data_IF_614443992933
#
_entry.id   IF_614443992933
#
_cell.length_a   1.000
_cell.length_b   1.000
_cell.length_c   1.000
_cell.angle_alpha   90.00
_cell.angle_beta   90.00
_cell.angle_gamma   90.00
#
_symmetry.space_group_name_H-M   'P 1'
#
loop_
_entity.id
_entity.type
_entity.pdbx_description
1 polymer ?
#
# COMPACT_ATOMS: atom_id res chain seq x y z
N UNK A 1 -2.91 -23.88 2.81
CA UNK A 1 -4.31 -23.20 3.56
C UNK A 1 -5.20 -23.66 2.23
N UNK A 2 -6.26 -23.82 2.31
CA UNK A 2 -7.13 -23.40 1.21
C UNK A 2 -8.29 -22.73 1.30
N UNK A 3 -7.71 -21.18 0.55
CA UNK A 3 -8.54 -19.89 0.29
C UNK A 3 -9.51 -20.42 -0.93
N UNK A 4 -10.78 -20.15 -0.15
CA UNK A 4 -12.15 -19.93 -0.96
C UNK A 4 -12.19 -18.90 -2.13
N UNK A 5 -12.95 -19.24 -2.52
CA UNK A 5 -12.30 -18.47 -3.92
C UNK A 5 -13.16 -16.33 -3.79
N UNK A 6 -13.99 -16.46 -2.78
CA UNK A 6 -14.39 -14.95 -1.83
C UNK A 6 -13.34 -14.84 -0.95
N UNK A 7 -11.63 -15.40 -0.99
CA UNK A 7 -10.95 -14.88 -0.06
C UNK A 7 -9.37 -14.63 -1.03
N UNK A 8 -9.91 -14.72 -2.46
CA UNK A 8 -8.54 -14.39 -3.60
C UNK A 8 -9.24 -12.84 -4.33
N UNK A 9 -10.23 -12.46 -4.29
CA UNK A 9 -10.03 -11.00 -4.69
C UNK A 9 -10.36 -10.48 -3.97
N UNK A 10 -9.48 -8.97 -4.48
CA UNK A 10 -9.56 -8.00 -3.56
C UNK A 10 -10.79 -7.14 -4.16
N UNK A 11 -11.47 -6.45 -3.62
CA UNK A 11 -12.45 -5.59 -3.78
C UNK A 11 -12.13 -4.25 -3.53
N UNK A 12 -11.27 -3.87 -4.55
CA UNK A 12 -10.65 -2.47 -4.40
C UNK A 12 -10.64 -1.44 -5.68
N UNK A 13 -11.48 -1.67 -6.49
CA UNK A 13 -11.92 -1.45 -7.70
C UNK A 13 -11.70 -1.63 -8.65
N UNK A 14 -10.71 -2.56 -9.11
CA UNK A 14 -10.49 -3.55 -10.58
C UNK A 14 -11.44 -5.06 -10.07
N UNK A 15 -12.29 -5.46 -8.54
CA UNK A 15 -12.49 -6.95 -8.06
C UNK A 15 -11.41 -7.89 -8.90
N UNK A 16 -10.49 -7.48 -9.09
CA UNK A 16 -9.77 -8.59 -9.70
C UNK A 16 -9.24 -9.56 -8.91
N UNK A 17 -8.70 -10.85 -9.17
CA UNK A 17 -8.52 -12.20 -8.10
C UNK A 17 -7.36 -11.41 -7.83
N UNK A 18 -6.36 -12.31 -6.60
CA UNK A 18 -5.02 -11.84 -6.13
C UNK A 18 -4.25 -12.83 -7.58
N UNK A 19 -4.36 -13.71 -7.97
CA UNK A 19 -3.84 -14.68 -8.92
C UNK A 19 -3.87 -13.68 -10.48
N UNK A 20 -4.76 -13.03 -10.73
CA UNK A 20 -4.68 -11.98 -11.63
C UNK A 20 -4.02 -11.05 -11.56
N UNK A 21 -3.95 -10.24 -10.02
CA UNK A 21 -2.62 -9.37 -9.95
C UNK A 21 -1.44 -9.90 -10.34
N UNK A 22 -1.23 -10.75 -9.96
CA UNK A 22 0.35 -11.52 -9.55
C UNK A 22 0.39 -11.88 -10.88
N UNK A 23 -0.32 -12.33 -12.30
CA UNK A 23 -0.28 -12.69 -13.42
C UNK A 23 0.11 -11.35 -14.30
N UNK A 24 -0.76 -10.24 -13.86
CA UNK A 24 -0.20 -8.97 -14.45
C UNK A 24 1.05 -8.44 -14.35
N UNK A 25 1.70 -8.64 -12.71
CA UNK A 25 3.03 -8.91 -12.45
C UNK A 25 4.21 -9.01 -12.65
N UNK A 26 3.91 -10.51 -13.67
CA UNK A 26 4.67 -11.41 -14.07
C UNK A 26 4.97 -12.67 -13.15
N UNK A 27 3.86 -12.65 -12.23
CA UNK A 27 3.81 -13.66 -11.23
C UNK A 27 2.90 -14.99 -11.62
N UNK A 28 2.94 -15.41 -12.37
CA UNK A 28 2.17 -17.10 -13.20
C UNK A 28 2.70 -17.90 -12.14
N UNK A 29 1.73 -18.14 -11.72
CA UNK A 29 2.13 -19.63 -10.56
C UNK A 29 2.02 -21.03 -11.36
N UNK A 30 3.26 -21.70 -11.01
CA UNK A 30 3.85 -22.64 -11.88
C UNK A 30 4.34 -22.87 -13.06
N UNK A 31 4.55 -21.22 -14.10
CA UNK A 31 4.93 -20.76 -14.77
C UNK A 31 6.36 -19.81 -14.69
N UNK A 32 7.56 -20.26 -13.80
CA UNK A 32 8.25 -18.91 -13.44
C UNK A 32 9.44 -18.80 -14.84
N UNK A 33 9.89 -17.62 -14.94
CA UNK A 33 10.70 -17.72 -16.07
C UNK A 33 12.05 -18.73 -16.10
N UNK A 34 12.55 -18.86 -15.14
CA UNK A 34 13.34 -19.88 -14.85
C UNK A 34 13.38 -20.96 -14.25
N UNK A 35 13.89 -22.20 -13.80
CA UNK A 35 14.66 -23.13 -12.97
C UNK A 35 14.62 -22.78 -11.42
N UNK A 36 15.32 -20.96 -11.43
CA UNK A 36 15.62 -20.31 -10.44
C UNK A 36 14.70 -20.16 -9.89
N UNK A 37 13.18 -19.74 -10.30
CA UNK A 37 12.40 -19.18 -9.97
C UNK A 37 12.03 -17.81 -11.15
N UNK A 38 11.59 -16.53 -10.20
CA UNK A 38 11.27 -15.45 -10.81
C UNK A 38 12.56 -14.50 -10.03
N UNK A 39 13.00 -13.53 -11.02
CA UNK A 39 14.28 -12.86 -10.52
C UNK A 39 14.03 -11.88 -9.28
N UNK A 40 15.15 -12.20 -8.81
CA UNK A 40 14.79 -10.58 -7.63
C UNK A 40 15.45 -9.31 -7.95
N UNK A 41 15.29 -8.40 -7.18
CA UNK A 41 16.00 -6.89 -7.64
C UNK A 41 14.94 -6.35 -8.80
N UNK A 42 15.76 -5.86 -9.80
CA UNK A 42 15.60 -5.07 -10.97
C UNK A 42 15.09 -5.64 -11.96
N UNK A 43 15.43 -6.67 -12.35
CA UNK A 43 14.91 -7.76 -13.63
C UNK A 43 13.53 -7.93 -14.01
N UNK A 44 12.80 -8.04 -12.33
CA UNK A 44 10.81 -8.13 -12.73
C UNK A 44 10.63 -6.50 -12.94
N UNK A 45 11.41 -5.61 -13.10
CA UNK A 45 10.47 -4.03 -12.68
C UNK A 45 10.61 -3.94 -14.70
N UNK A 46 9.60 -3.86 -14.68
CA UNK A 46 9.66 -2.77 -16.31
C UNK A 46 8.05 -1.37 -16.08
N UNK A 47 7.89 -1.08 -17.14
CA UNK A 47 6.87 -0.19 -16.99
C UNK A 47 5.34 -0.61 -17.00
N UNK A 48 5.20 -1.47 -17.13
CA UNK A 48 4.16 -2.61 -16.88
C UNK A 48 4.01 -2.88 -15.84
N UNK A 49 4.57 -3.98 -15.16
CA UNK A 49 5.12 -4.48 -14.31
C UNK A 49 4.74 -3.40 -12.54
N UNK A 50 5.48 -2.10 -13.00
CA UNK A 50 5.13 -0.91 -12.07
C UNK A 50 3.94 -0.59 -12.26
N UNK A 51 3.03 -0.31 -13.24
CA UNK A 51 1.69 -0.15 -13.39
C UNK A 51 0.85 -1.25 -12.84
N UNK A 52 1.22 -2.34 -12.93
CA UNK A 52 0.32 -3.45 -12.20
C UNK A 52 0.26 -3.51 -10.77
N UNK A 53 1.53 -3.07 -10.57
CA UNK A 53 2.03 -2.77 -8.40
C UNK A 53 0.85 -1.62 -8.06
N UNK A 54 0.89 -0.65 -9.02
CA UNK A 54 0.20 0.42 -8.65
C UNK A 54 -0.95 0.12 -8.44
N UNK A 55 -1.72 -0.55 -9.59
CA UNK A 55 -3.09 -0.69 -9.64
C UNK A 55 -3.03 -1.77 -8.31
N UNK A 56 -2.78 -2.19 -7.99
CA UNK A 56 -2.52 -3.35 -7.08
C UNK A 56 -2.47 -2.78 -5.56
N UNK A 57 -1.43 -1.90 -5.37
CA UNK A 57 -1.00 -1.04 -4.34
C UNK A 57 -2.69 -0.11 -4.15
N UNK A 58 -3.37 0.45 -4.92
CA UNK A 58 -4.78 0.88 -4.51
C UNK A 58 -6.16 -0.02 -4.79
N UNK A 59 -6.02 -1.18 -5.00
CA UNK A 59 -6.96 -1.78 -4.62
C UNK A 59 -6.76 -2.50 -3.20
N UNK A 60 -5.58 -2.84 -2.44
CA UNK A 60 -5.35 -3.34 -1.35
C UNK A 60 -6.13 -1.88 -0.50
N UNK A 61 -5.68 -0.79 -0.67
CA UNK A 61 -5.74 0.57 -0.02
C UNK A 61 -7.06 0.86 -0.13
N UNK A 62 -7.94 0.66 -1.11
CA UNK A 62 -9.47 0.60 -1.58
C UNK A 62 -9.98 -0.28 -0.97
N UNK A 63 -9.91 -1.68 -0.56
CA UNK A 63 -10.31 -2.87 0.09
C UNK A 63 -10.99 -2.11 0.89
N UNK A 64 -12.68 -2.30 1.24
CA UNK A 64 -13.53 -1.96 2.18
C UNK A 64 -14.81 -3.06 2.13
N UNK A 65 -14.88 -3.06 3.33
CA UNK A 65 -16.12 -4.25 3.76
C UNK A 65 -15.96 -5.80 3.93
N UNK A 66 -16.11 -6.83 4.70
CA UNK A 66 -15.38 -7.76 4.54
C UNK A 66 -14.01 -8.69 4.71
N UNK A 67 -13.06 -7.30 4.79
CA UNK A 67 -12.22 -7.71 5.53
C UNK A 67 -10.63 -8.19 5.03
N UNK A 68 -9.87 -7.41 4.40
CA UNK A 68 -8.56 -7.58 3.60
C UNK A 68 -7.48 -6.99 3.95
N UNK A 69 -7.62 -5.60 4.25
CA UNK A 69 -6.81 -4.49 4.63
C UNK A 69 -7.41 -3.44 5.70
N UNK A 70 -6.76 -3.56 6.87
CA UNK A 70 -6.64 -2.70 7.94
C UNK A 70 -6.02 -2.28 8.70
N UNK A 71 -5.18 -1.16 7.58
CA UNK A 71 -4.56 0.00 8.68
C UNK A 71 -4.65 0.35 10.01
N UNK A 72 -5.65 0.40 10.66
CA UNK A 72 -5.44 0.36 11.88
C UNK A 72 -5.18 -0.67 12.57
N UNK A 73 -4.79 -1.74 12.42
CA UNK A 73 -4.19 -3.02 13.19
C UNK A 73 -2.46 -2.74 13.06
N UNK A 74 -1.79 -1.85 11.82
CA UNK A 74 -0.62 -1.94 11.65
C UNK A 74 0.16 -0.69 12.22
N UNK A 75 -0.94 0.48 12.93
CA UNK A 75 -0.36 1.60 13.39
C UNK A 75 -1.10 2.06 14.65
N UNK A 76 -0.79 2.58 15.43
CA UNK A 76 -1.73 2.78 16.66
C UNK A 76 -2.48 4.04 16.37
N UNK A 77 -3.78 3.77 17.44
CA UNK A 77 -4.85 4.70 16.62
C UNK A 77 -5.22 5.42 17.52
N UNK A 78 -4.30 5.95 18.81
CA UNK A 78 -4.15 7.02 19.06
C UNK A 78 -3.17 8.04 18.56
N UNK A 79 -2.59 8.11 17.85
CA UNK A 79 -1.60 8.85 17.10
C UNK A 79 -2.80 10.37 16.69
N UNK A 80 -2.09 11.48 17.10
CA UNK A 80 -3.18 12.63 16.30
C UNK A 80 -2.29 13.71 15.56
N UNK A 81 -0.86 13.40 15.81
CA UNK A 81 0.20 14.32 15.45
C UNK A 81 0.80 13.56 13.82
N UNK A 82 0.15 14.06 12.56
CA UNK A 82 0.29 13.85 11.29
C UNK A 82 1.80 13.49 11.06
N UNK A 83 2.87 14.16 11.48
CA UNK A 83 4.24 13.43 11.53
C UNK A 83 4.47 12.23 12.09
N UNK A 84 4.34 12.06 13.33
CA UNK A 84 3.76 10.71 13.53
C UNK A 84 3.25 9.53 13.37
N UNK A 85 2.51 9.99 12.69
CA UNK A 85 1.21 8.69 11.89
C UNK A 85 2.40 9.06 10.19
N UNK A 86 3.16 9.73 9.72
CA UNK A 86 3.40 9.42 8.61
C UNK A 86 4.36 8.57 8.69
N UNK A 87 5.41 8.55 9.99
CA UNK A 87 6.80 7.40 10.65
C UNK A 87 6.31 6.40 10.75
N UNK A 88 4.75 6.39 11.53
CA UNK A 88 4.46 5.02 11.69
C UNK A 88 3.70 4.09 10.75
N UNK A 89 3.39 4.72 9.06
CA UNK A 89 2.96 4.35 7.89
C UNK A 89 4.24 3.65 7.55
N UNK A 90 5.09 4.28 7.22
CA UNK A 90 6.63 4.53 6.92
C UNK A 90 6.99 3.11 7.38
N UNK A 91 7.14 3.10 9.27
CA UNK A 91 7.97 1.73 9.79
C UNK A 91 6.59 0.60 9.41
N UNK A 92 5.37 0.83 9.49
CA UNK A 92 4.67 -0.31 9.50
C UNK A 92 4.82 -0.79 8.24
N UNK A 93 5.33 -0.10 6.92
CA UNK A 93 5.85 -0.60 5.62
C UNK A 93 7.69 -0.96 5.58
N UNK A 94 8.37 -1.06 6.72
CA UNK A 94 9.76 -1.01 6.82
C UNK A 94 10.45 -0.24 5.57
N UNK A 95 10.40 1.04 5.24
CA UNK A 95 10.92 2.29 4.24
C UNK A 95 10.87 3.54 4.76
N UNK A 96 11.64 3.37 6.10
CA UNK A 96 11.39 4.70 6.62
C UNK A 96 12.69 4.96 6.54
N UNK A 97 13.86 4.60 6.43
CA UNK A 97 14.60 4.80 6.19
C UNK A 97 14.93 5.39 4.59
N UNK A 98 14.23 4.98 3.57
CA UNK A 98 14.17 5.34 2.00
C UNK A 98 13.71 7.19 2.08
N UNK A 99 13.09 7.49 2.99
CA UNK A 99 12.34 8.72 2.54
C UNK A 99 13.00 9.64 3.42
N UNK A 100 13.23 11.16 2.11
CA UNK A 100 14.23 12.51 2.56
C UNK A 100 13.23 12.64 3.64
N UNK A 101 13.96 13.55 4.28
CA UNK A 101 13.32 15.14 4.95
C UNK A 101 11.85 15.72 4.06
N UNK A 102 12.13 15.76 2.67
CA UNK A 102 11.60 16.60 2.00
C UNK A 102 10.46 15.53 2.14
N UNK A 103 10.28 14.42 1.33
CA UNK A 103 9.49 13.56 0.58
C UNK A 103 9.37 13.25 2.48
N UNK A 104 8.91 12.83 3.42
CA UNK A 104 8.00 12.69 4.99
C UNK A 104 7.36 14.12 4.81
N UNK A 105 7.80 15.10 4.52
CA UNK A 105 7.16 16.23 4.25
C UNK A 105 5.82 16.47 2.93
N UNK A 106 6.38 15.86 2.35
CA UNK A 106 4.97 15.42 1.34
C UNK A 106 4.20 14.33 1.83
N UNK A 107 4.46 13.53 2.81
CA UNK A 107 3.45 12.95 3.65
C UNK A 107 2.60 13.53 4.09
N UNK A 108 2.84 14.34 5.28
CA UNK A 108 2.48 15.37 5.92
C UNK A 108 1.74 16.36 5.34
N UNK A 109 2.11 17.00 4.18
CA UNK A 109 1.08 18.09 3.70
C UNK A 109 0.21 17.36 2.70
N UNK A 110 -0.19 16.03 2.43
CA UNK A 110 -1.25 15.42 2.25
C UNK A 110 -2.02 14.65 3.86
N UNK A 111 -1.78 14.29 4.55
CA UNK A 111 -2.10 14.33 5.85
C UNK A 111 -2.83 15.66 6.25
N UNK A 112 -2.75 16.47 6.17
CA UNK A 112 -2.69 18.09 6.34
C UNK A 112 -3.54 18.71 5.71
N UNK A 113 -4.02 18.25 4.37
CA UNK A 113 -4.68 19.39 2.94
C UNK A 113 -3.77 20.07 2.88
N UNK A 114 -1.78 20.18 3.06
CA UNK A 114 -1.80 21.49 2.94
C UNK A 114 -1.18 22.49 4.13
N UNK A 115 -1.65 21.82 5.12
CA UNK A 115 -1.94 22.59 6.75
C UNK A 115 -3.08 22.86 7.39
N UNK A 116 -4.04 22.80 6.58
CA UNK A 116 -5.77 23.43 6.55
C UNK A 116 -5.95 22.35 7.86
N UNK A 117 -5.28 21.49 8.15
CA UNK A 117 -5.88 20.03 9.16
C UNK A 117 -4.26 20.05 10.27
N UNK A 118 -4.24 20.81 11.29
CA UNK A 118 -3.52 19.99 12.27
C UNK A 118 -3.26 19.12 12.71
N UNK A 119 -4.29 18.41 13.28
CA UNK A 119 -4.02 16.95 13.91
C UNK A 119 -5.72 15.99 13.45
N UNK A 120 -5.12 14.78 13.42
CA UNK A 120 -6.10 13.95 12.63
C UNK A 120 -6.89 13.01 13.95
N UNK A 121 -8.00 12.69 13.41
CA UNK A 121 -8.48 12.01 14.60
C UNK A 121 -8.44 10.37 13.93
N UNK A 122 -8.07 9.36 14.22
CA UNK A 122 -7.86 8.03 13.39
C UNK A 122 -9.00 7.14 14.04
N UNK A 123 -9.73 7.48 15.43
CA UNK A 123 -11.28 6.68 15.54
C UNK A 123 -12.39 7.38 15.09
N UNK A 124 -12.04 8.71 14.00
CA UNK A 124 -13.29 9.45 12.57
C UNK A 124 -13.26 8.27 11.65
N UNK A 125 -14.53 7.46 11.08
CA UNK A 125 -14.01 6.93 10.03
C UNK A 125 -13.80 7.33 8.59
N UNK A 126 -14.14 8.58 8.57
CA UNK A 126 -14.21 9.17 7.37
C UNK A 126 -12.29 9.62 7.34
N UNK A 127 -11.41 9.75 8.26
CA UNK A 127 -10.51 10.30 8.54
C UNK A 127 -9.53 8.99 8.12
N UNK A 128 -9.80 8.00 8.78
CA UNK A 128 -8.87 6.79 8.38
C UNK A 128 -9.27 6.48 6.92
N UNK A 129 -10.50 6.16 7.01
CA UNK A 129 -10.60 5.75 5.24
C UNK A 129 -10.20 6.44 3.92
N UNK A 130 -9.85 7.90 3.92
CA UNK A 130 -9.32 8.67 3.39
C UNK A 130 -8.02 8.95 3.29
N UNK A 131 -7.89 9.45 4.87
CA UNK A 131 -6.52 9.99 5.00
C UNK A 131 -5.60 8.80 5.39
N UNK A 132 -5.74 7.81 6.19
CA UNK A 132 -4.85 6.51 6.39
C UNK A 132 -5.02 5.88 5.81
N UNK A 133 -5.99 5.04 4.75
CA UNK A 133 -5.56 4.31 3.62
C UNK A 133 -4.88 5.15 2.37
N UNK A 134 -5.32 6.15 2.21
CA UNK A 134 -4.44 7.11 1.41
C UNK A 134 -3.22 6.70 1.56
N UNK A 135 -2.94 7.14 2.56
CA UNK A 135 -1.43 7.76 2.89
C UNK A 135 -0.79 5.63 2.59
N UNK A 136 -1.30 4.94 3.26
CA UNK A 136 -0.64 3.37 2.35
C UNK A 136 -0.67 3.25 1.23
N UNK A 137 -1.45 3.99 0.82
CA UNK A 137 -1.50 3.85 -1.18
C UNK A 137 -0.45 4.52 -1.38
N UNK A 138 -0.38 5.74 -0.82
CA UNK A 138 1.04 6.73 -1.52
C UNK A 138 2.27 6.21 -1.05
N UNK A 139 2.29 5.48 0.21
CA UNK A 139 3.48 4.80 0.25
C UNK A 139 3.56 3.69 -0.63
N UNK A 140 2.88 2.83 -0.63
CA UNK A 140 2.87 1.68 -1.24
C UNK A 140 2.85 1.99 -2.88
N UNK A 141 3.17 3.06 -3.28
CA UNK A 141 3.33 3.45 -4.58
C UNK A 141 4.18 4.21 -5.12
N UNK A 142 5.09 5.08 -3.85
CA UNK A 142 6.34 5.58 -3.96
C UNK A 142 7.55 4.49 -4.50
N UNK A 143 8.67 4.81 -5.19
CA UNK A 143 9.38 4.34 -6.19
C UNK A 143 10.52 3.83 -4.64
N UNK A 144 10.33 4.32 -3.42
CA UNK A 144 11.08 3.97 -2.22
C UNK A 144 10.99 2.29 -1.88
N UNK A 145 9.26 2.21 -2.04
CA UNK A 145 8.34 0.85 -1.39
C UNK A 145 9.05 -0.10 -2.38
N UNK A 146 8.86 0.36 -3.63
CA UNK A 146 9.12 -0.57 -4.93
C UNK A 146 10.39 -0.94 -5.40
N UNK A 147 11.38 -0.26 -4.79
CA UNK A 147 12.66 -0.56 -5.04
C UNK A 147 13.58 -0.72 -4.02
N UNK A 148 12.73 -0.97 -2.48
CA UNK A 148 13.71 -1.09 -1.55
C UNK A 148 14.11 -2.84 -1.46
#
# INVERSE_FOLDING_TARGET
>A
MKGKGKDLEIPGGGFLRLFDHLGNMGQIIGDPPSVFGWDWESGWISSSTLLARYTFARDIAAARDGGRFKPEKLIEKNLTDPGAIADAVTDALGVTDQFTAAERDELIAYLTDDGAVTELDLDDFDVRNTKLHGLFALVMQSPQYQLH
#
